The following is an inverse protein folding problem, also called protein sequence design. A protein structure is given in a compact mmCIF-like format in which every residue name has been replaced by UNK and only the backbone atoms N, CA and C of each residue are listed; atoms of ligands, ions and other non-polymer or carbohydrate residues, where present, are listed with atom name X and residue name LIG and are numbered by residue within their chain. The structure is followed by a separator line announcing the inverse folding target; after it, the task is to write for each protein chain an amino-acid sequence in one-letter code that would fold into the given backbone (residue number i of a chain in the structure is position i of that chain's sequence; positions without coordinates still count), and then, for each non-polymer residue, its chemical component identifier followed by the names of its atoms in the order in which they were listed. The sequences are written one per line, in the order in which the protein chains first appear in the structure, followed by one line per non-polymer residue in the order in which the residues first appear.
data_IF_874304105737
#
_entry.id   IF_874304105737
#
_cell.length_a   1.000
_cell.length_b   1.000
_cell.length_c   1.000
_cell.angle_alpha   90.00
_cell.angle_beta   90.00
_cell.angle_gamma   90.00
#
_symmetry.space_group_name_H-M   'P 1'
#
loop_
_entity.id
_entity.type
_entity.pdbx_description
1 polymer ?
#
# COMPACT_ATOMS: atom_id res chain seq x y z
N UNK A 1 -11.37 -8.83 -30.05
CA UNK A 1 -12.37 -9.31 -30.10
C UNK A 1 -13.13 -10.64 -29.53
N UNK A 2 -12.43 -11.22 -28.80
CA UNK A 2 -13.04 -12.70 -28.22
C UNK A 2 -13.38 -12.56 -27.26
N UNK A 3 -13.16 -11.47 -26.21
CA UNK A 3 -13.83 -11.45 -24.68
C UNK A 3 -15.07 -11.28 -24.50
N UNK A 4 -15.65 -10.09 -25.29
CA UNK A 4 -17.45 -9.79 -25.09
C UNK A 4 -18.10 -10.49 -26.02
N UNK A 5 -17.96 -11.86 -26.11
CA UNK A 5 -18.76 -13.21 -26.72
C UNK A 5 -18.93 -13.99 -25.45
N UNK A 6 -18.12 -14.17 -25.13
CA UNK A 6 -17.76 -15.16 -23.35
C UNK A 6 -18.74 -14.77 -22.10
N UNK A 7 -18.76 -13.56 -22.14
CA UNK A 7 -19.38 -12.89 -21.02
C UNK A 7 -20.59 -13.10 -20.51
N UNK A 8 -21.05 -12.57 -21.74
CA UNK A 8 -22.75 -12.54 -21.51
C UNK A 8 -22.85 -14.11 -21.38
N UNK A 9 -22.84 -15.38 -22.10
CA UNK A 9 -23.62 -16.27 -22.05
C UNK A 9 -22.66 -16.87 -20.56
N UNK A 10 -21.74 -16.37 -19.48
CA UNK A 10 -21.24 -16.66 -18.40
C UNK A 10 -21.76 -15.86 -17.20
N UNK A 11 -22.62 -14.77 -17.69
CA UNK A 11 -23.59 -13.99 -16.45
C UNK A 11 -24.76 -14.64 -16.83
N UNK A 12 -25.18 -15.16 -18.00
CA UNK A 12 -26.49 -16.07 -17.97
C UNK A 12 -26.50 -17.21 -17.25
N UNK A 13 -24.98 -18.09 -17.48
CA UNK A 13 -25.12 -19.08 -16.47
C UNK A 13 -25.19 -18.55 -14.72
N UNK A 14 -24.40 -17.82 -15.09
CA UNK A 14 -24.37 -17.17 -13.30
C UNK A 14 -26.03 -17.09 -12.70
N UNK A 15 -26.67 -15.83 -13.36
CA UNK A 15 -27.87 -15.19 -13.13
C UNK A 15 -29.15 -16.60 -12.95
N UNK A 16 -28.60 -17.98 -13.44
CA UNK A 16 -29.48 -19.09 -13.24
C UNK A 16 -28.93 -19.60 -12.20
N UNK A 17 -27.67 -20.08 -12.06
CA UNK A 17 -27.11 -20.44 -10.94
C UNK A 17 -27.57 -19.77 -9.31
N UNK A 18 -27.82 -18.55 -9.37
CA UNK A 18 -28.21 -17.59 -8.27
C UNK A 18 -29.82 -17.59 -8.30
N UNK A 19 -30.42 -17.65 -9.26
CA UNK A 19 -31.99 -17.95 -9.25
C UNK A 19 -32.04 -19.29 -8.19
N UNK A 20 -31.98 -20.62 -8.94
CA UNK A 20 -31.53 -21.83 -8.36
C UNK A 20 -31.17 -21.91 -7.23
N UNK A 21 -29.98 -21.26 -6.58
CA UNK A 21 -29.17 -20.84 -5.19
C UNK A 21 -29.18 -19.21 -4.52
N UNK A 22 -30.21 -18.70 -4.20
CA UNK A 22 -29.80 -17.04 -3.88
C UNK A 22 -28.98 -16.87 -2.99
N UNK A 23 -28.63 -17.88 -2.03
CA UNK A 23 -28.27 -17.61 -0.68
C UNK A 23 -26.20 -17.97 -1.20
N UNK A 24 -26.26 -18.44 -2.17
CA UNK A 24 -24.63 -19.08 -2.56
C UNK A 24 -23.80 -17.79 -2.97
N UNK A 25 -23.27 -17.20 -1.69
CA UNK A 25 -22.47 -16.38 -1.66
C UNK A 25 -21.15 -16.20 -2.85
N UNK A 26 -20.79 -17.47 -3.10
CA UNK A 26 -19.60 -17.73 -3.90
C UNK A 26 -19.98 -17.43 -5.72
N UNK A 27 -21.29 -17.60 -5.69
CA UNK A 27 -22.10 -17.37 -7.23
C UNK A 27 -22.16 -16.19 -7.65
N UNK A 28 -23.00 -15.08 -6.93
CA UNK A 28 -22.92 -13.63 -6.30
C UNK A 28 -21.89 -12.85 -6.91
N UNK A 29 -20.67 -13.40 -5.70
CA UNK A 29 -19.52 -12.71 -6.13
C UNK A 29 -18.34 -13.02 -7.02
N UNK A 30 -18.72 -13.79 -7.43
CA UNK A 30 -18.47 -14.53 -9.20
C UNK A 30 -18.99 -13.54 -9.63
N UNK A 31 -20.27 -12.86 -10.42
CA UNK A 31 -20.79 -12.61 -10.73
C UNK A 31 -20.03 -11.32 -10.78
N UNK A 32 -19.90 -10.39 -9.67
CA UNK A 32 -19.34 -8.94 -9.38
C UNK A 32 -17.82 -9.44 -9.76
N UNK A 33 -17.22 -10.24 -9.34
CA UNK A 33 -15.82 -10.15 -10.03
C UNK A 33 -15.74 -9.92 -11.77
N UNK A 34 -16.92 -10.94 -12.51
CA UNK A 34 -16.52 -10.99 -13.93
C UNK A 34 -17.53 -9.27 -14.42
N UNK A 35 -18.05 -8.58 -13.68
CA UNK A 35 -19.16 -7.32 -13.70
C UNK A 35 -17.24 -6.72 -13.50
N UNK A 36 -16.84 -6.41 -12.63
CA UNK A 36 -15.61 -5.93 -12.57
C UNK A 36 -14.43 -5.78 -13.84
N UNK A 37 -14.99 -6.68 -14.61
CA UNK A 37 -13.44 -7.00 -15.24
C UNK A 37 -14.29 -6.41 -17.06
N UNK A 38 -15.64 -6.55 -16.96
CA UNK A 38 -16.22 -6.17 -18.14
C UNK A 38 -17.24 -5.34 -18.42
N UNK A 39 -18.14 -4.68 -17.34
CA UNK A 39 -18.70 -3.55 -17.94
C UNK A 39 -18.82 -2.84 -17.05
N UNK A 40 -17.62 -2.86 -16.24
CA UNK A 40 -17.25 -1.68 -15.37
C UNK A 40 -18.02 -1.40 -13.96
N UNK A 41 -16.82 -0.41 -13.09
CA UNK A 41 -17.28 -0.15 -11.34
C UNK A 41 -18.44 -0.05 -11.03
N UNK A 42 -19.54 0.32 -11.71
CA UNK A 42 -20.87 0.82 -10.98
C UNK A 42 -21.39 -0.84 -10.94
N UNK A 43 -21.89 -1.33 -12.33
CA UNK A 43 -22.65 -2.46 -12.23
C UNK A 43 -21.74 -3.93 -10.86
N UNK A 44 -20.37 -3.97 -10.83
CA UNK A 44 -19.69 -4.44 -9.78
C UNK A 44 -19.70 -4.31 -8.79
N UNK A 45 -20.49 -2.80 -8.51
CA UNK A 45 -20.09 -2.43 -6.56
C UNK A 45 -21.02 -3.36 -6.21
N UNK A 46 -22.45 -2.66 -7.25
CA UNK A 46 -24.08 -3.32 -7.12
C UNK A 46 -24.34 -4.34 -6.92
N UNK A 47 -23.60 -5.52 -7.67
CA UNK A 47 -23.76 -6.99 -7.15
C UNK A 47 -22.83 -7.51 -5.96
N UNK A 48 -22.11 -6.64 -5.66
CA UNK A 48 -21.33 -6.49 -4.64
C UNK A 48 -22.08 -6.37 -3.39
N UNK A 49 -22.63 -5.20 -3.31
CA UNK A 49 -23.69 -4.39 -2.42
C UNK A 49 -25.17 -5.67 -2.44
N UNK A 50 -25.14 -6.45 -3.47
CA UNK A 50 -26.45 -7.43 -3.06
C UNK A 50 -26.12 -8.39 -2.21
N UNK A 51 -24.44 -8.78 -2.37
CA UNK A 51 -24.28 -10.07 -1.31
C UNK A 51 -23.82 -9.36 -0.06
N UNK A 52 -23.42 -8.24 0.31
CA UNK A 52 -23.65 -7.65 1.20
C UNK A 52 -24.86 -6.72 2.02
N UNK A 53 -25.42 -7.11 1.11
CA UNK A 53 -26.97 -6.40 2.28
C UNK A 53 -27.47 -7.96 2.86
N UNK A 54 -27.32 -9.23 2.59
CA UNK A 54 -27.34 -10.44 2.87
C UNK A 54 -26.20 -10.91 3.78
N UNK A 55 -25.31 -10.82 3.75
CA UNK A 55 -24.06 -11.35 4.55
C UNK A 55 -23.00 -9.69 4.88
N UNK A 56 -23.51 -8.87 5.41
CA UNK A 56 -22.71 -7.56 5.78
C UNK A 56 -21.09 -8.08 6.28
N UNK A 57 -20.88 -9.20 6.56
CA UNK A 57 -19.71 -9.45 7.38
C UNK A 57 -18.63 -10.23 6.14
N UNK A 58 -18.99 -10.86 4.62
CA UNK A 58 -18.21 -11.15 4.08
C UNK A 58 -16.84 -10.01 3.47
N UNK A 59 -16.35 -10.57 4.25
CA UNK A 59 -14.69 -10.17 4.21
C UNK A 59 -13.89 -9.82 2.57
N UNK A 60 -14.27 -11.10 2.14
CA UNK A 60 -13.93 -11.40 0.87
C UNK A 60 -14.19 -10.40 -0.37
N UNK A 61 -15.56 -10.19 0.03
CA UNK A 61 -16.46 -9.49 -1.17
C UNK A 61 -16.36 -7.98 -0.51
N UNK A 62 -16.23 -7.83 0.56
CA UNK A 62 -15.49 -6.22 1.10
C UNK A 62 -14.42 -5.83 0.42
N UNK A 63 -13.58 -6.51 0.45
CA UNK A 63 -11.85 -6.36 -0.12
C UNK A 63 -12.37 -6.50 -1.46
N UNK A 64 -13.16 -7.65 -2.71
CA UNK A 64 -13.61 -7.04 -3.91
C UNK A 64 -14.15 -5.94 -4.10
N UNK A 65 -14.99 -5.50 -3.41
CA UNK A 65 -15.71 -4.26 -3.70
C UNK A 65 -14.66 -3.00 -3.43
N UNK A 66 -13.84 -2.48 -2.20
CA UNK A 66 -13.01 -1.93 -2.29
C UNK A 66 -11.70 -1.72 -3.20
N UNK A 67 -11.56 -2.72 -4.11
CA UNK A 67 -10.20 -2.93 -5.07
C UNK A 67 -11.12 -1.97 -6.00
N UNK A 68 -12.60 -2.29 -6.73
CA UNK A 68 -13.35 -1.99 -7.66
C UNK A 68 -12.91 -0.52 -7.28
N UNK A 69 -13.71 -0.03 -6.52
CA UNK A 69 -13.56 1.75 -5.97
C UNK A 69 -12.53 2.23 -6.06
N UNK A 70 -11.44 2.00 -5.38
CA UNK A 70 -9.60 2.07 -5.53
C UNK A 70 -9.70 2.34 -7.23
N UNK A 71 -9.60 1.45 -8.02
CA UNK A 71 -9.04 1.47 -9.68
C UNK A 71 -10.68 2.52 -10.29
N UNK A 72 -11.60 2.53 -9.79
CA UNK A 72 -12.73 3.33 -10.64
C UNK A 72 -12.41 4.91 -10.04
N UNK A 73 -11.77 5.25 -8.79
CA UNK A 73 -11.19 6.82 -8.89
C UNK A 73 -12.13 6.85 -7.16
N UNK A 74 -12.95 6.02 -6.88
CA UNK A 74 -13.90 6.40 -5.73
C UNK A 74 -13.14 6.17 -4.45
N UNK A 75 -12.50 7.35 -3.87
CA UNK A 75 -11.63 7.22 -3.17
C UNK A 75 -12.55 7.49 -1.85
N UNK A 76 -13.46 8.27 -1.82
CA UNK A 76 -14.46 8.40 -0.42
C UNK A 76 -14.57 7.06 0.19
N UNK A 77 -15.68 6.30 -1.01
CA UNK A 77 -16.28 5.27 -0.57
C UNK A 77 -15.49 3.89 -0.51
N UNK A 78 -13.90 4.30 -1.33
CA UNK A 78 -13.07 3.62 -0.87
C UNK A 78 -12.78 3.38 0.51
N UNK A 79 -12.68 4.38 0.85
CA UNK A 79 -11.86 4.39 2.71
C UNK A 79 -13.46 4.51 3.59
N UNK A 80 -14.81 4.38 3.13
CA UNK A 80 -15.56 4.17 4.09
C UNK A 80 -15.75 2.43 3.67
N UNK A 81 -15.45 1.90 2.66
CA UNK A 81 -15.65 0.21 2.75
C UNK A 81 -13.92 -0.12 3.48
N UNK A 82 -12.93 0.24 3.56
CA UNK A 82 -11.73 -0.47 4.33
C UNK A 82 -12.13 -0.12 5.75
N UNK A 83 -13.03 1.15 6.15
CA UNK A 83 -13.47 1.48 7.62
C UNK A 83 -14.23 0.25 8.22
N UNK A 84 -15.14 -0.38 7.13
CA UNK A 84 -15.86 -1.33 7.61
C UNK A 84 -15.29 -2.26 7.94
N UNK A 85 -14.15 -2.79 6.70
CA UNK A 85 -13.32 -3.91 6.70
C UNK A 85 -12.62 -3.93 8.04
N UNK A 86 -12.13 -2.82 8.45
CA UNK A 86 -11.45 -2.64 10.00
C UNK A 86 -11.94 -3.03 11.18
N UNK A 87 -13.84 -2.44 11.07
CA UNK A 87 -14.54 -2.96 11.83
C UNK A 87 -14.53 -4.27 12.30
N UNK A 88 -14.51 -5.28 11.04
CA UNK A 88 -14.92 -6.48 11.48
C UNK A 88 -13.41 -7.55 11.26
N UNK A 89 -12.46 -6.45 10.97
CA UNK A 89 -11.04 -7.36 11.09
C UNK A 89 -9.55 -6.32 11.63
N UNK A 90 -10.53 -6.09 12.96
CA UNK A 90 -9.43 -5.05 13.52
C UNK A 90 -8.06 -5.52 13.50
N UNK A 91 -7.67 -6.57 13.32
CA UNK A 91 -6.01 -7.42 13.84
C UNK A 91 -5.53 -6.99 12.53
N UNK A 92 -6.16 -6.77 11.10
CA UNK A 92 -5.62 -7.29 10.10
C UNK A 92 -4.56 -6.09 9.84
N UNK A 93 -2.91 -5.94 9.54
CA UNK A 93 -2.30 -4.42 9.89
C UNK A 93 -2.41 -4.11 8.15
N UNK A 94 -2.87 -4.82 7.13
CA UNK A 94 -3.03 -4.80 5.74
C UNK A 94 -4.25 -3.61 5.36
N UNK A 95 -4.99 -3.62 6.36
CA UNK A 95 -6.64 -2.76 6.39
C UNK A 95 -6.09 -1.01 6.54
N UNK A 96 -5.26 -0.92 7.81
CA UNK A 96 -4.76 0.24 7.81
C UNK A 96 -3.76 1.03 6.73
N UNK A 97 -2.62 -0.10 6.60
CA UNK A 97 -2.01 0.43 5.31
C UNK A 97 -3.10 0.66 4.06
N UNK A 98 -3.76 0.04 3.86
CA UNK A 98 -4.59 0.32 2.64
C UNK A 98 -5.48 2.04 3.03
N UNK A 99 -5.99 2.03 3.98
CA UNK A 99 -6.53 2.87 4.48
C UNK A 99 -5.70 4.61 4.80
N UNK A 100 -4.67 4.44 4.96
CA UNK A 100 -3.56 5.15 4.89
C UNK A 100 -2.79 6.04 3.78
N UNK A 101 -2.82 4.98 2.65
CA UNK A 101 -2.79 5.07 1.03
C UNK A 101 -3.69 5.94 0.50
N UNK A 102 -5.17 5.30 0.47
CA UNK A 102 -6.41 6.13 0.27
C UNK A 102 -6.36 7.40 0.83
N UNK A 103 -6.49 7.91 2.00
CA UNK A 103 -6.49 8.72 3.00
C UNK A 103 -5.38 9.50 2.49
N UNK A 104 -4.29 9.60 1.92
CA UNK A 104 -3.49 10.14 1.58
C UNK A 104 -3.26 10.73 -0.23
N UNK A 105 -4.00 9.66 -0.44
CA UNK A 105 -4.83 10.06 -2.25
C UNK A 105 -5.33 11.30 -2.26
N UNK A 106 -6.27 11.32 -0.88
CA UNK A 106 -7.16 12.56 -0.77
C UNK A 106 -6.33 13.97 -0.06
N UNK A 107 -5.37 13.96 0.24
CA UNK A 107 -4.94 14.69 1.08
C UNK A 107 -5.10 14.93 2.76
N UNK A 108 -6.11 13.70 3.16
CA UNK A 108 -6.08 13.45 4.40
C UNK A 108 -4.70 13.33 4.78
N UNK A 109 -4.19 13.80 4.97
CA UNK A 109 -2.53 13.50 6.01
C UNK A 109 -2.40 13.03 7.19
N UNK A 110 -2.71 13.45 8.06
CA UNK A 110 -2.83 13.54 9.20
C UNK A 110 -3.68 11.99 9.44
N UNK A 111 -4.76 12.06 9.12
CA UNK A 111 -5.42 10.40 9.69
C UNK A 111 -4.68 9.43 8.48
N UNK A 112 -3.98 9.74 7.47
CA UNK A 112 -3.28 8.72 6.62
C UNK A 112 -2.24 8.28 7.96
N UNK A 113 -1.29 9.22 8.36
CA UNK A 113 -0.42 9.05 9.60
C UNK A 113 -0.86 8.72 10.77
N UNK A 114 -2.30 8.27 11.46
CA UNK A 114 -2.54 7.34 12.06
C UNK A 114 -2.68 5.93 11.88
N UNK A 115 -3.64 5.78 10.44
CA UNK A 115 -3.50 4.87 10.03
C UNK A 115 -2.11 3.90 9.61
N UNK A 116 -1.23 4.92 9.69
CA UNK A 116 -0.06 4.04 8.95
C UNK A 116 0.91 3.59 9.99
N UNK A 117 0.55 4.45 11.42
CA UNK A 117 0.89 3.77 13.09
C UNK A 117 0.36 2.77 13.45
N UNK A 118 -1.41 2.74 13.26
CA UNK A 118 -1.64 1.19 13.50
C UNK A 118 -1.29 0.30 12.82
N UNK A 119 -1.14 0.21 11.53
CA UNK A 119 -0.27 -1.02 10.33
C UNK A 119 1.09 -1.22 11.46
N UNK A 120 1.83 -0.54 11.83
CA UNK A 120 3.26 -0.40 12.00
C UNK A 120 2.90 -0.83 13.75
N UNK A 121 2.24 -0.60 14.58
CA UNK A 121 1.82 -1.30 15.49
C UNK A 121 1.54 -2.88 15.57
N UNK A 122 0.51 -3.22 14.53
CA UNK A 122 0.01 -4.48 14.15
C UNK A 122 1.21 -5.10 13.41
N UNK A 123 2.19 -4.80 12.93
CA UNK A 123 3.69 -5.36 12.06
C UNK A 123 4.85 -5.01 12.35
N UNK A 124 5.32 -4.66 13.08
CA UNK A 124 6.31 -4.16 13.73
C UNK A 124 7.46 -4.49 12.47
N UNK A 125 7.67 -5.68 11.99
CA UNK A 125 9.12 -5.88 11.07
C UNK A 125 8.66 -5.52 9.64
N UNK A 126 8.13 -5.20 8.88
CA UNK A 126 7.87 -4.66 7.60
C UNK A 126 8.43 -3.64 7.44
N UNK A 127 9.66 -3.58 7.04
CA UNK A 127 10.64 -2.46 7.01
C UNK A 127 10.09 -1.74 5.69
N UNK A 128 9.58 -2.17 4.55
CA UNK A 128 8.58 -1.35 3.71
C UNK A 128 7.84 -0.76 4.25
N UNK A 129 6.72 -0.90 4.69
CA UNK A 129 5.55 -0.01 5.74
C UNK A 129 6.36 1.06 6.50
N UNK A 130 7.49 0.38 6.96
CA UNK A 130 8.06 1.76 8.01
C UNK A 130 8.43 2.94 7.29
N UNK A 131 8.67 2.59 5.99
CA UNK A 131 9.49 3.60 4.81
C UNK A 131 8.17 4.60 4.63
N UNK A 132 6.89 3.59 4.32
CA UNK A 132 5.54 4.11 4.15
C UNK A 132 5.57 4.84 5.20
N UNK A 133 5.19 5.14 6.28
CA UNK A 133 5.34 6.10 7.73
C UNK A 133 6.07 6.90 7.42
N UNK A 134 7.38 6.34 7.33
CA UNK A 134 8.15 7.89 7.21
C UNK A 134 7.88 8.88 6.05
N UNK A 135 7.20 8.58 4.94
CA UNK A 135 6.59 9.10 3.71
C UNK A 135 5.27 9.83 4.49
N UNK A 136 4.33 9.57 5.15
CA UNK A 136 3.63 9.99 5.78
C UNK A 136 3.82 11.18 6.72
N UNK A 137 4.75 10.79 7.79
CA UNK A 137 5.79 11.88 8.65
C UNK A 137 5.65 13.39 7.93
N UNK A 138 6.82 12.73 6.42
CA UNK A 138 6.86 13.77 5.64
C UNK A 138 6.28 14.47 5.27
N UNK A 139 4.66 14.52 4.52
CA UNK A 139 3.73 14.65 4.36
C UNK A 139 3.70 15.55 5.42
N UNK A 140 3.30 15.50 6.64
CA UNK A 140 2.65 16.52 7.91
C UNK A 140 3.73 17.35 8.38
N UNK A 141 4.75 17.31 7.40
CA UNK A 141 6.02 18.00 8.26
C UNK A 141 6.53 17.50 9.25
N UNK A 142 6.42 16.44 9.73
CA UNK A 142 7.51 15.69 10.77
C UNK A 142 8.34 15.48 9.99
N UNK A 143 9.40 15.69 10.60
CA UNK A 143 10.91 15.44 9.32
C UNK A 143 11.67 14.64 10.62
N UNK A 144 11.69 15.05 11.54
CA UNK A 144 12.52 14.34 12.38
C UNK A 144 11.97 13.10 12.71
N UNK A 145 10.54 12.53 12.47
CA UNK A 145 10.56 11.58 12.61
C UNK A 145 10.60 10.64 11.72
N UNK A 146 10.30 10.95 10.46
CA UNK A 146 10.37 10.39 8.96
C UNK A 146 12.22 10.24 8.91
N UNK A 147 13.06 11.24 9.64
CA UNK A 147 14.35 10.92 9.10
C UNK A 147 14.79 10.02 10.26
N UNK A 148 14.14 9.61 11.40
CA UNK A 148 14.50 8.59 12.36
C UNK A 148 13.77 7.34 11.94
N UNK A 149 13.00 7.08 11.16
CA UNK A 149 12.10 5.99 10.22
C UNK A 149 13.17 5.83 9.41
N UNK A 150 13.56 6.41 8.11
CA UNK A 150 14.39 6.16 7.15
C UNK A 150 15.87 5.40 7.98
N UNK A 151 16.17 5.94 8.89
CA UNK A 151 17.93 5.36 9.56
C UNK A 151 17.73 4.00 10.36
N UNK A 152 16.18 3.62 10.67
CA UNK A 152 16.01 2.81 11.09
C UNK A 152 15.91 1.63 9.79
N UNK A 153 15.11 1.58 8.71
CA UNK A 153 15.35 1.33 7.66
C UNK A 153 16.58 0.52 6.99
N UNK A 154 17.44 1.96 7.06
CA UNK A 154 18.48 1.50 6.71
C UNK A 154 19.61 1.05 7.13
N UNK A 155 19.69 0.76 8.59
CA UNK A 155 20.22 0.51 9.69
C UNK A 155 19.79 -1.18 9.56
N UNK A 156 18.48 -1.61 9.56
CA UNK A 156 18.34 -3.33 9.40
C UNK A 156 18.10 -3.50 8.18
N UNK A 157 17.96 -3.01 6.90
CA UNK A 157 18.11 -3.40 5.19
C UNK A 157 18.94 -4.72 5.46
N UNK A 158 18.85 -5.81 4.99
CA UNK A 158 20.24 -6.90 5.09
C UNK A 158 20.49 -5.85 3.93
N UNK A 159 22.11 -6.85 3.79
CA UNK A 159 23.25 -6.13 3.43
C UNK A 159 23.14 -6.30 2.13
N UNK A 160 23.11 -5.45 1.34
CA UNK A 160 22.82 -4.97 -0.40
C UNK A 160 24.38 -5.56 -0.90
N UNK A 161 24.17 -6.37 -0.74
CA UNK A 161 25.70 -6.88 -1.62
C UNK A 161 25.17 -7.10 -3.24
N UNK A 162 26.09 -6.66 -4.13
CA UNK A 162 27.57 -5.83 -4.52
C UNK A 162 27.66 -5.19 -5.52
N UNK A 163 27.51 -3.66 -5.43
CA UNK A 163 28.81 -3.11 -6.26
C UNK A 163 29.38 -2.02 -5.55
N UNK A 164 30.58 -2.44 -4.94
CA UNK A 164 32.22 -1.82 -4.29
C UNK A 164 31.77 -0.42 -4.51
N UNK A 165 32.30 -0.04 -3.30
CA UNK A 165 33.28 1.46 -3.44
C UNK A 165 32.89 2.89 -3.06
N UNK A 166 32.26 3.10 -1.86
CA UNK A 166 32.85 4.38 -1.27
C UNK A 166 34.41 4.36 -1.35
N UNK A 167 34.75 4.90 -1.97
CA UNK A 167 36.16 5.74 -1.42
C UNK A 167 35.94 5.92 -0.11
N UNK A 168 36.36 5.70 1.36
CA UNK A 168 36.64 6.49 2.40
C UNK A 168 37.04 7.99 1.98
N UNK A 169 36.19 8.45 1.93
CA UNK A 169 36.47 10.22 2.55
C UNK A 169 36.59 10.34 3.87
N UNK A 170 37.86 10.37 4.43
CA UNK A 170 38.52 10.38 5.43
C UNK A 170 38.64 12.06 5.06
N UNK A 171 37.64 12.62 5.95
CA UNK A 171 38.03 13.62 6.83
C UNK A 171 38.86 13.68 7.58
N UNK A 172 40.05 13.79 7.50
CA UNK A 172 41.15 14.35 8.49
C UNK A 172 41.06 15.33 8.49
N UNK A 173 40.19 15.91 9.88
CA UNK A 173 40.70 16.56 10.47
C UNK A 173 42.23 17.19 11.26
N UNK A 174 42.69 17.84 10.32
CA UNK A 174 43.99 18.80 10.93
C UNK A 174 44.32 19.51 9.91
N UNK A 175 43.96 20.52 10.68
CA UNK A 175 44.62 22.21 10.42
C UNK A 175 46.31 22.23 10.83
N UNK A 176 47.17 22.77 10.01
CA UNK A 176 48.51 23.46 9.90
C UNK A 176 49.45 23.65 9.49
N UNK A 177 50.18 24.50 8.88
CA UNK A 177 51.18 24.68 7.48
C UNK A 177 52.60 24.25 8.23
N UNK A 178 53.21 23.50 7.45
CA UNK A 178 54.74 23.59 7.44
C UNK A 178 55.50 24.09 6.16
N UNK A 179 55.87 25.40 5.83
CA UNK A 179 57.08 25.95 5.41
C UNK A 179 57.74 25.26 4.22
N UNK A 180 58.43 26.50 3.73
CA UNK A 180 59.68 25.71 2.93
C UNK A 180 60.92 25.87 3.78
N UNK A 181 61.99 24.74 3.70
CA UNK A 181 63.26 25.06 4.04
C UNK A 181 64.06 24.01 2.80
N UNK A 182 64.76 24.63 2.47
CA UNK A 182 65.37 24.63 0.66
C UNK A 182 67.37 23.83 1.67
N UNK A 183 67.32 22.88 1.15
CA UNK A 183 68.80 22.51 1.68
C UNK A 183 69.22 21.67 -0.27
N UNK A 184 70.58 22.33 -0.60
CA UNK A 184 71.51 21.67 -1.09
C UNK A 184 72.35 20.54 -0.92
N UNK A 185 72.33 19.34 -1.48
CA UNK A 185 73.53 18.35 -1.90
C UNK A 185 73.48 17.23 -2.00
N UNK A 186 73.97 16.26 -3.12
CA UNK A 186 74.97 16.23 -3.82
C UNK A 186 74.79 14.83 -4.84
N UNK A 187 75.28 14.68 -5.79
CA UNK A 187 76.12 13.76 -6.24
C UNK A 187 75.01 12.52 -6.78
N UNK A 188 75.62 11.88 -7.42
CA UNK A 188 76.54 12.06 -8.70
C UNK A 188 75.31 11.30 -10.13
#
# INVERSE_FOLDING_TARGET
MWESGTINPALEILDQGIHDHPHALTLRKLRGDILSASRGPGEAVQAYETVLADTPTALDVRWAKWSVLTRSGQGKESIDELARIAEIDAQNPLVHLRLAQELRKLDRLEESLESYQQAMELAPGMLGWRLSLARARFDVLDYEGAEADVQYVLHNAPPVHRWSSRPKICFHKSMAPLSIEADASTRF
#
